data_IF_513761763383
#
_entry.id   IF_513761763383
#
_cell.length_a   1.000
_cell.length_b   1.000
_cell.length_c   1.000
_cell.angle_alpha   90.00
_cell.angle_beta   90.00
_cell.angle_gamma   90.00
#
_symmetry.space_group_name_H-M   'P 1'
#
loop_
_entity.id
_entity.type
_entity.pdbx_description
1 polymer ?
#
# COMPACT_ATOMS: atom_id res chain seq x y z
N UNK A 1 -9.78 8.19 2.95
CA UNK A 1 -8.60 7.79 1.89
C UNK A 1 -7.79 8.76 1.12
N UNK A 2 -8.43 9.35 -0.29
CA UNK A 2 -7.65 10.35 -1.21
C UNK A 2 -7.21 11.54 -0.21
N UNK A 3 -7.60 12.11 1.50
CA UNK A 3 -7.19 13.32 2.01
C UNK A 3 -5.49 12.69 1.86
N UNK A 4 -4.34 13.86 1.41
CA UNK A 4 -3.40 13.81 1.63
C UNK A 4 -2.76 14.23 3.15
N UNK A 5 -3.61 14.61 3.37
CA UNK A 5 -3.30 14.79 5.03
C UNK A 5 -3.67 13.42 6.05
N UNK A 6 -4.10 12.94 5.50
CA UNK A 6 -4.71 11.81 6.06
C UNK A 6 -4.31 10.02 5.87
N UNK A 7 -4.35 9.70 4.49
CA UNK A 7 -3.91 8.52 4.17
C UNK A 7 -3.35 7.87 2.18
N UNK A 8 -3.57 9.91 2.12
CA UNK A 8 -3.28 9.64 0.26
C UNK A 8 -1.25 10.03 0.37
N UNK A 9 -0.51 9.01 0.93
CA UNK A 9 0.75 9.77 0.68
C UNK A 9 1.76 9.15 0.30
N UNK A 10 3.00 8.93 0.22
CA UNK A 10 3.81 8.69 -0.53
C UNK A 10 3.89 6.82 -1.40
N UNK A 11 3.87 6.35 -0.16
CA UNK A 11 2.87 4.81 -0.49
C UNK A 11 1.70 5.25 -0.22
N UNK A 12 0.80 4.86 -0.74
CA UNK A 12 -0.91 5.62 -0.03
C UNK A 12 -1.75 4.30 1.38
N UNK A 13 -2.54 4.31 1.88
CA UNK A 13 -3.38 3.92 2.49
C UNK A 13 -2.54 2.65 4.07
N UNK A 14 -1.40 3.41 4.49
CA UNK A 14 -1.02 3.04 5.96
C UNK A 14 -1.70 2.63 7.23
N UNK A 15 -1.26 1.87 7.86
CA UNK A 15 -2.02 1.24 8.85
C UNK A 15 -2.67 2.48 10.05
N UNK A 16 -2.14 3.52 9.64
CA UNK A 16 -2.81 4.60 10.66
C UNK A 16 -2.61 6.16 9.75
N UNK A 17 -3.68 7.44 9.67
CA UNK A 17 -3.71 8.12 9.21
C UNK A 17 -2.64 9.09 9.74
N UNK A 18 -1.94 10.14 9.26
CA UNK A 18 -0.77 10.75 9.21
C UNK A 18 -1.64 11.76 10.40
N UNK A 19 -2.52 11.65 10.89
CA UNK A 19 -3.12 12.81 11.63
C UNK A 19 -3.23 12.17 13.43
N UNK A 20 -3.15 10.43 13.02
CA UNK A 20 -3.27 9.80 14.30
C UNK A 20 -2.34 10.14 14.99
N UNK A 21 -2.84 10.62 16.74
CA UNK A 21 -1.58 10.82 17.45
C UNK A 21 -0.87 10.20 18.16
N UNK A 22 -0.55 8.42 17.61
CA UNK A 22 0.25 7.52 17.76
C UNK A 22 0.65 6.86 16.25
N UNK A 23 0.50 8.13 15.24
CA UNK A 23 1.32 7.72 14.05
C UNK A 23 2.93 7.22 14.20
N UNK A 24 3.43 6.58 13.63
CA UNK A 24 4.61 6.77 13.53
C UNK A 24 5.14 6.01 11.95
N UNK A 25 5.56 6.80 11.09
CA UNK A 25 6.43 6.21 9.92
C UNK A 25 6.47 4.70 9.19
N UNK A 26 7.71 4.59 10.63
CA UNK A 26 8.71 3.32 10.90
C UNK A 26 7.75 2.02 11.89
N UNK A 27 6.65 2.72 12.38
CA UNK A 27 6.05 1.90 13.28
C UNK A 27 4.95 0.51 12.15
N UNK A 28 5.15 -0.69 12.85
CA UNK A 28 4.77 -2.02 11.66
C UNK A 28 3.54 -1.64 11.87
N UNK A 29 2.36 -1.13 12.77
CA UNK A 29 1.12 -1.13 12.47
C UNK A 29 0.49 0.41 12.93
N UNK A 30 1.41 1.50 13.13
CA UNK A 30 0.86 2.48 13.48
C UNK A 30 1.32 3.47 12.57
N UNK A 31 0.98 3.59 10.92
CA UNK A 31 1.86 3.96 9.82
C UNK A 31 2.57 3.18 8.52
N UNK A 32 3.34 2.11 8.72
CA UNK A 32 3.64 1.61 7.63
C UNK A 32 2.15 0.64 7.15
N UNK A 33 2.82 0.85 5.75
CA UNK A 33 1.57 0.46 4.48
C UNK A 33 2.00 -1.31 4.18
N UNK A 34 0.78 -1.88 4.59
CA UNK A 34 0.85 -3.31 4.52
C UNK A 34 0.12 -3.95 3.13
N UNK A 35 0.27 -4.40 2.17
CA UNK A 35 0.05 -4.74 0.75
C UNK A 35 -1.80 -5.18 1.09
N UNK A 36 -2.15 -6.20 2.27
CA UNK A 36 -3.54 -6.61 2.18
C UNK A 36 -4.58 -5.50 2.91
N UNK A 37 -3.53 -4.45 3.69
CA UNK A 37 -4.36 -3.33 3.76
C UNK A 37 -4.76 -2.23 2.75
N UNK A 38 -4.03 -2.49 2.19
CA UNK A 38 -3.98 -1.38 0.70
C UNK A 38 -5.11 -1.94 0.26
N UNK A 39 -4.78 -3.21 -0.38
CA UNK A 39 -5.90 -3.99 -1.38
C UNK A 39 -7.66 -3.92 -0.72
N UNK A 40 -7.61 -4.08 0.35
CA UNK A 40 -8.47 -4.09 0.63
C UNK A 40 -9.66 -2.32 0.74
N UNK A 41 -8.25 -1.41 1.17
CA UNK A 41 -8.93 -0.09 0.74
C UNK A 41 -8.99 0.22 -0.55
N UNK A 42 -8.30 -1.09 -1.76
CA UNK A 42 -8.80 -0.22 -2.79
C UNK A 42 -9.84 -0.93 -3.27
N UNK A 43 -10.12 -1.73 -3.21
CA UNK A 43 -11.80 -3.28 -2.98
C UNK A 43 -12.38 -1.95 -2.81
N UNK A 44 -12.71 -1.77 -1.66
CA UNK A 44 -13.51 -0.59 -0.95
C UNK A 44 -13.99 0.51 -1.99
N UNK A 45 -12.98 0.97 -2.42
CA UNK A 45 -13.25 2.31 -3.12
C UNK A 45 -13.48 1.68 -4.53
N UNK A 46 -13.51 1.07 -5.17
CA UNK A 46 -14.09 0.37 -6.63
C UNK A 46 -15.20 0.06 -6.02
N UNK A 47 -15.87 -0.98 -5.19
CA UNK A 47 -17.08 -1.25 -4.58
C UNK A 47 -18.45 -0.80 -4.48
N UNK A 48 -17.84 0.97 -4.32
CA UNK A 48 -18.68 2.22 -4.44
C UNK A 48 -18.40 3.15 -5.36
N UNK A 49 -17.50 2.39 -6.35
CA UNK A 49 -17.93 3.08 -7.87
C UNK A 49 -16.59 4.30 -7.84
N UNK A 50 -15.91 4.64 -7.33
CA UNK A 50 -14.72 4.96 -7.21
C UNK A 50 -13.27 3.92 -7.86
N UNK A 51 -13.68 3.25 -8.82
CA UNK A 51 -12.56 2.53 -9.69
C UNK A 51 -11.24 3.50 -10.24
N UNK A 52 -12.27 4.24 -10.68
CA UNK A 52 -10.37 5.20 -11.33
C UNK A 52 -9.67 6.12 -10.39
N UNK A 53 -10.20 6.40 -8.84
CA UNK A 53 -9.03 6.92 -8.09
C UNK A 53 -8.93 5.78 -7.30
N UNK A 54 -8.93 4.09 -7.38
CA UNK A 54 -8.26 2.72 -6.75
C UNK A 54 -7.03 2.81 -7.54
N UNK A 55 -7.43 2.70 -8.71
CA UNK A 55 -6.94 2.52 -9.90
C UNK A 55 -5.41 3.52 -9.85
N UNK A 56 -5.50 4.78 -9.74
CA UNK A 56 -4.34 6.09 -9.48
C UNK A 56 -3.94 5.72 -8.30
N UNK A 57 -4.59 5.13 -7.22
CA UNK A 57 -3.72 4.83 -5.89
C UNK A 57 -3.17 3.94 -5.51
N UNK A 58 -3.90 2.36 -6.75
CA UNK A 58 -3.08 1.28 -6.80
C UNK A 58 -1.33 1.63 -7.89
N UNK A 59 -1.56 2.63 -9.12
CA UNK A 59 -0.29 3.03 -9.39
C UNK A 59 0.50 4.03 -8.51
N UNK A 60 -0.06 4.84 -7.73
CA UNK A 60 1.15 5.18 -6.92
C UNK A 60 1.98 4.18 -5.96
N UNK A 61 1.19 3.23 -5.37
CA UNK A 61 2.03 1.96 -4.41
C UNK A 61 3.31 1.32 -5.57
N UNK A 62 2.40 0.79 -6.76
CA UNK A 62 3.44 0.31 -7.65
C UNK A 62 4.71 1.52 -8.45
N UNK A 63 4.53 2.25 -8.48
CA UNK A 63 5.54 3.12 -8.64
C UNK A 63 6.62 4.04 -7.55
N UNK A 64 6.25 3.37 -6.61
CA UNK A 64 7.20 4.14 -4.86
C UNK A 64 7.07 3.37 -3.91
N UNK A 65 6.47 1.85 -4.36
CA UNK A 65 7.28 0.66 -3.30
C UNK A 65 8.44 0.30 -3.50
N UNK A 66 10.02 0.68 -2.82
CA UNK A 66 11.15 0.19 -2.90
C UNK A 66 10.83 -0.92 -3.48
N UNK A 67 12.46 -1.38 -4.08
CA UNK A 67 11.97 -2.98 -4.72
C UNK A 67 10.92 -3.77 -5.35
N UNK A 68 9.97 -3.33 -5.45
CA UNK A 68 8.82 -3.99 -6.56
C UNK A 68 9.17 -4.24 -7.25
N UNK A 69 9.88 -3.58 -8.11
CA UNK A 69 10.32 -4.16 -9.50
C UNK A 69 11.66 -4.15 -9.58
N UNK A 70 11.97 -4.79 -9.00
CA UNK A 70 13.50 -5.21 -8.64
C UNK A 70 13.49 -7.01 -8.53
N UNK A 71 14.72 -7.70 -8.34
CA UNK A 71 14.46 -8.96 -8.59
C UNK A 71 15.05 -9.59 -6.65
N UNK A 72 14.87 -8.29 -5.86
CA UNK A 72 14.45 -8.66 -4.13
C UNK A 72 13.88 -9.34 -4.13
N UNK A 73 13.69 -10.06 -2.86
CA UNK A 73 12.30 -11.19 -2.11
C UNK A 73 11.34 -10.25 -1.46
N UNK A 74 9.91 -10.38 -1.70
CA UNK A 74 9.00 -9.94 -1.06
C UNK A 74 8.74 -9.26 0.07
N UNK A 75 8.85 -8.06 0.42
CA UNK A 75 8.77 -8.33 2.34
C UNK A 75 7.47 -7.73 2.80
N UNK A 76 6.85 -7.88 3.58
CA UNK A 76 6.09 -7.41 4.59
C UNK A 76 5.24 -6.19 4.71
N UNK A 77 6.02 -4.84 4.67
CA UNK A 77 5.40 -3.64 4.23
C UNK A 77 6.63 -2.58 4.04
N UNK A 78 5.97 -1.25 3.85
CA UNK A 78 6.57 -0.03 3.26
C UNK A 78 6.28 1.53 4.21
N UNK A 79 7.37 1.65 4.48
CA UNK A 79 7.27 3.03 5.20
C UNK A 79 6.51 3.89 4.44
N UNK A 80 4.95 4.32 4.46
CA UNK A 80 4.65 5.31 3.83
C UNK A 80 4.67 6.62 2.88
N UNK A 81 5.78 7.15 3.39
CA UNK A 81 6.76 8.26 3.40
C UNK A 81 7.84 8.15 2.30
N UNK A 82 8.64 7.06 2.53
CA UNK A 82 9.55 6.85 1.29
C UNK A 82 9.88 6.11 0.73
N UNK A 83 8.62 5.04 0.83
CA UNK A 83 8.70 3.94 0.37
C UNK A 83 9.68 2.51 0.90
N UNK A 84 10.14 2.65 1.41
CA UNK A 84 11.36 1.85 2.45
C UNK A 84 11.11 0.65 2.70
N UNK A 85 10.94 -0.79 2.34
CA UNK A 85 10.63 -1.65 2.35
C UNK A 85 11.11 -2.43 4.04
N UNK A 86 10.16 -3.41 4.95
CA UNK A 86 10.64 -4.08 5.87
C UNK A 86 9.90 -5.19 6.12
N UNK A 87 10.38 -5.98 7.12
CA UNK A 87 10.01 -6.85 7.18
C UNK A 87 10.48 -8.68 6.93
N UNK A 88 9.92 -9.63 7.10
CA UNK A 88 10.90 -11.04 6.44
C UNK A 88 10.73 -11.16 5.24
N UNK A 89 11.41 -11.58 4.83
CA UNK A 89 11.96 -11.92 2.88
C UNK A 89 10.93 -13.10 2.98
N UNK A 90 10.43 -13.29 1.46
CA UNK A 90 9.50 -13.97 0.82
C UNK A 90 8.44 -14.33 1.43
N UNK A 91 7.39 -12.89 1.78
CA UNK A 91 6.31 -13.27 2.43
C UNK A 91 5.20 -13.27 1.68
N UNK A 92 4.41 -14.23 2.40
CA UNK A 92 3.18 -15.01 1.40
C UNK A 92 1.77 -14.24 1.09
N UNK A 93 1.91 -13.48 2.29
CA UNK A 93 0.24 -12.11 2.21
C UNK A 93 0.79 -11.56 1.40
N UNK A 94 2.12 -10.97 1.66
CA UNK A 94 2.33 -9.55 0.17
C UNK A 94 2.41 -10.32 -1.38
N UNK A 95 2.73 -11.03 -0.97
CA UNK A 95 2.70 -12.18 -2.60
C UNK A 95 1.27 -12.16 -3.14
N UNK A 96 0.49 -12.90 -2.24
CA UNK A 96 -0.67 -13.21 -2.38
C UNK A 96 -1.36 -11.70 -3.15
N UNK A 97 -1.21 -10.86 -2.05
CA UNK A 97 -1.79 -9.86 -2.25
C UNK A 97 -1.37 -8.86 -3.69
N UNK A 98 -0.21 -8.88 -3.92
CA UNK A 98 0.59 -8.43 -5.20
C UNK A 98 0.11 -9.03 -5.90
N UNK A 99 -0.15 -10.25 -6.15
CA UNK A 99 -0.91 -11.18 -7.39
C UNK A 99 -2.34 -10.82 -7.37
N UNK A 100 -2.84 -10.13 -6.20
CA UNK A 100 -4.15 -9.66 -6.29
C UNK A 100 -4.61 -7.90 -7.09
N UNK A 101 -3.51 -7.44 -6.85
CA UNK A 101 -3.40 -6.25 -7.20
C UNK A 101 -3.68 -6.16 -9.05
N UNK A 102 -2.61 -7.53 -9.38
CA UNK A 102 -2.07 -7.21 -10.46
C UNK A 102 -3.38 -7.48 -11.46
N UNK A 103 -4.13 -9.00 -10.59
CA UNK A 103 -5.58 -9.09 -11.80
C UNK A 103 -6.15 -8.06 -11.71
N UNK A 104 -6.79 -7.39 -10.84
CA UNK A 104 -7.66 -6.22 -10.57
C UNK A 104 -7.42 -4.75 -11.07
N UNK A 105 -6.04 -4.58 -10.53
CA UNK A 105 -6.27 -2.96 -10.96
C UNK A 105 -4.92 -2.50 -12.21
N UNK A 106 -4.37 -3.69 -12.38
CA UNK A 106 -2.94 -3.46 -13.25
C UNK A 106 -3.24 -4.14 -15.10
N UNK A 107 -4.36 -4.93 -15.27
CA UNK A 107 -4.34 -5.97 -16.31
C UNK A 107 -5.86 -5.02 -16.78
N UNK A 108 -6.67 -4.60 -16.83
CA UNK A 108 -8.17 -4.18 -16.93
C UNK A 108 -8.33 -2.24 -16.67
#
# INVERSE_FOLDING_TARGET
MKDSREFNTYVPLGTAALTNPAFGADIYWRGRVWVDQLYFGLKGMESYGYRADAVAMAQAFFNHADGLITDGPIRENYNPLTGMQQGAPNFSWSAAHLYMLYNDFFTR
#
